data_IF_160727639594
#
_entry.id   IF_160727639594
#
_cell.length_a   1.000
_cell.length_b   1.000
_cell.length_c   1.000
_cell.angle_alpha   90.00
_cell.angle_beta   90.00
_cell.angle_gamma   90.00
#
_symmetry.space_group_name_H-M   'P 1'
#
loop_
_entity.id
_entity.type
_entity.pdbx_description
1 polymer ?
#
# COMPACT_ATOMS: atom_id res chain seq x y z
N UNK A 1 2.78 -1.50 11.78
CA UNK A 1 1.85 -2.44 11.23
C UNK A 1 2.16 -2.23 9.83
N UNK A 2 2.31 -3.00 8.95
CA UNK A 2 3.16 -2.61 7.25
C UNK A 2 2.01 -2.85 6.40
N UNK A 3 2.43 -1.89 5.29
CA UNK A 3 1.61 -1.50 4.16
C UNK A 3 -0.04 -1.53 4.30
N UNK A 4 0.07 -0.43 5.81
CA UNK A 4 -1.47 -0.24 5.99
C UNK A 4 -2.52 0.24 4.49
N UNK A 5 -3.51 -0.54 4.43
CA UNK A 5 -4.57 -0.64 3.41
C UNK A 5 -4.04 -1.54 2.28
N UNK A 6 -2.96 -1.81 2.23
CA UNK A 6 -2.90 -2.31 1.16
C UNK A 6 -2.79 -4.28 1.58
N UNK A 7 -3.22 -4.93 0.53
CA UNK A 7 -3.72 -6.69 1.02
C UNK A 7 -4.31 -6.85 2.32
N UNK A 8 -5.00 -6.25 2.76
CA UNK A 8 -5.88 -6.24 4.17
C UNK A 8 -7.17 -6.41 3.50
N UNK A 9 -7.79 -6.89 4.58
CA UNK A 9 -9.13 -7.37 4.80
C UNK A 9 -9.93 -6.07 4.65
N UNK A 10 -11.42 -5.54 4.09
CA UNK A 10 -12.08 -4.32 3.84
C UNK A 10 -12.16 -3.97 5.20
N UNK A 11 -12.58 -2.87 5.14
CA UNK A 11 -13.01 -1.89 6.52
C UNK A 11 -14.87 -1.97 5.99
N UNK A 12 -14.95 -2.97 7.62
CA UNK A 12 -16.99 -3.04 7.60
C UNK A 12 -17.38 -2.21 8.62
N UNK A 13 -18.03 -1.71 8.48
CA UNK A 13 -18.81 -1.05 9.84
C UNK A 13 -19.43 -1.86 10.97
N UNK A 14 -19.54 -3.40 10.88
CA UNK A 14 -20.17 -4.31 11.63
C UNK A 14 -18.85 -5.08 12.11
N UNK A 15 -17.34 -5.16 11.47
CA UNK A 15 -16.38 -5.86 11.86
C UNK A 15 -14.93 -4.91 10.96
N UNK A 16 -14.47 -3.92 12.79
CA UNK A 16 -13.23 -3.15 12.06
C UNK A 16 -11.98 -3.89 11.19
N UNK A 17 -12.01 -5.23 11.64
CA UNK A 17 -11.11 -6.15 11.61
C UNK A 17 -9.59 -5.39 11.74
N UNK A 18 -8.70 -5.62 10.83
CA UNK A 18 -7.18 -5.26 10.85
C UNK A 18 -7.19 -3.85 10.40
N UNK A 19 -7.94 -3.31 9.70
CA UNK A 19 -7.54 -1.92 8.81
C UNK A 19 -8.32 -0.90 10.23
N UNK A 20 -9.40 -1.24 11.22
CA UNK A 20 -10.67 -0.61 12.20
C UNK A 20 -9.63 -0.47 13.45
N UNK A 21 -8.79 -1.57 13.65
CA UNK A 21 -8.36 -1.68 14.40
C UNK A 21 -6.78 -1.21 14.36
N UNK A 22 -6.09 -1.42 13.41
CA UNK A 22 -4.86 -0.27 13.25
C UNK A 22 -4.83 1.07 13.39
N UNK A 23 -6.30 1.62 12.89
CA UNK A 23 -6.66 3.12 12.95
C UNK A 23 -7.04 3.88 14.17
N UNK A 24 -7.62 2.83 15.05
CA UNK A 24 -7.83 3.32 16.53
C UNK A 24 -6.56 2.75 18.03
N UNK A 25 -6.02 1.70 17.69
CA UNK A 25 -4.99 1.77 18.20
C UNK A 25 -3.73 2.81 18.27
N UNK A 26 -3.91 3.77 19.36
CA UNK A 26 -2.71 4.77 19.81
C UNK A 26 -1.37 3.98 19.49
N UNK A 27 -1.03 2.61 20.30
CA UNK A 27 0.10 2.26 20.21
C UNK A 27 0.28 1.91 18.95
N UNK A 28 0.07 1.54 18.36
CA UNK A 28 0.40 1.24 16.46
C UNK A 28 0.54 1.95 15.72
N UNK A 29 1.66 2.15 14.99
CA UNK A 29 2.73 2.81 13.99
C UNK A 29 2.07 2.37 13.01
N UNK A 30 1.58 2.93 11.98
CA UNK A 30 1.08 2.29 10.30
C UNK A 30 2.06 2.67 9.38
N UNK A 31 2.61 2.12 8.75
CA UNK A 31 3.04 2.17 7.20
C UNK A 31 2.25 2.15 6.25
N UNK A 32 2.87 3.52 5.40
CA UNK A 32 1.79 3.81 4.39
C UNK A 32 2.42 4.10 2.93
N UNK A 33 1.62 3.88 1.92
CA UNK A 33 2.69 3.97 0.67
C UNK A 33 1.70 5.30 -0.10
N UNK A 34 2.01 6.52 -0.43
CA UNK A 34 1.48 7.77 -0.62
C UNK A 34 2.02 8.11 -2.34
N UNK A 35 1.83 6.72 -3.33
CA UNK A 35 1.82 7.44 -4.41
C UNK A 35 0.21 7.25 -4.98
N UNK A 36 -0.63 6.78 -4.47
CA UNK A 36 -1.98 7.34 -5.00
C UNK A 36 -2.22 6.48 -6.42
N UNK A 37 -1.74 5.61 -6.45
CA UNK A 37 -2.33 4.40 -7.24
C UNK A 37 -2.50 3.10 -6.05
N UNK A 38 -1.95 3.29 -5.11
CA UNK A 38 -2.52 1.82 -4.21
C UNK A 38 -3.78 2.28 -3.67
N UNK A 39 -3.37 3.25 -3.07
CA UNK A 39 -4.61 3.60 -2.31
C UNK A 39 -5.00 5.21 -2.39
N UNK A 40 -6.39 5.56 -2.61
CA UNK A 40 -7.11 6.83 -2.94
C UNK A 40 -6.55 7.52 -1.82
N UNK A 41 -6.46 9.11 -2.40
CA UNK A 41 -6.19 9.95 -1.57
C UNK A 41 -6.68 10.71 -0.42
N UNK A 42 -8.12 10.04 -0.30
CA UNK A 42 -8.92 10.02 0.99
C UNK A 42 -8.51 9.18 2.14
N UNK A 43 -8.33 7.69 1.47
CA UNK A 43 -7.77 6.72 2.59
C UNK A 43 -6.60 7.38 3.87
N UNK A 44 -5.21 8.00 2.76
CA UNK A 44 -4.39 8.62 3.03
C UNK A 44 -4.71 9.52 4.30
N UNK A 45 -5.73 10.54 3.71
CA UNK A 45 -6.34 11.93 4.80
C UNK A 45 -7.35 11.25 5.79
N UNK A 46 -7.84 9.73 5.59
CA UNK A 46 -8.61 9.80 6.53
C UNK A 46 -7.25 8.64 7.77
N UNK A 47 -6.38 7.87 7.14
CA UNK A 47 -5.04 7.51 8.17
C UNK A 47 -4.79 9.15 8.89
N UNK A 48 -4.55 9.70 8.34
CA UNK A 48 -3.50 10.94 8.26
C UNK A 48 -4.58 11.57 9.96
N UNK A 49 -5.79 12.13 9.89
CA UNK A 49 -6.69 12.13 10.85
C UNK A 49 -6.69 11.66 11.80
N UNK A 50 -6.65 10.83 11.70
CA UNK A 50 -6.95 9.27 13.14
C UNK A 50 -5.42 8.90 13.36
N UNK A 51 -4.23 8.98 12.71
CA UNK A 51 -3.28 8.19 13.10
C UNK A 51 -2.20 9.78 13.71
N UNK A 52 -2.47 11.18 13.39
CA UNK A 52 -1.58 11.63 12.74
C UNK A 52 -0.01 11.52 13.00
N UNK A 53 0.18 12.42 12.35
CA UNK A 53 2.11 12.47 11.68
C UNK A 53 2.98 11.99 12.48
N UNK A 54 3.06 11.39 13.89
CA UNK A 54 3.57 10.85 14.74
C UNK A 54 3.85 9.26 14.84
N UNK A 55 2.26 8.91 14.20
CA UNK A 55 2.36 7.47 14.12
C UNK A 55 2.27 6.95 12.90
N UNK A 56 2.74 7.88 11.50
CA UNK A 56 2.26 7.22 10.36
C UNK A 56 4.13 7.76 10.00
N UNK A 57 4.41 6.15 9.52
CA UNK A 57 5.52 6.07 8.79
C UNK A 57 5.55 5.87 6.98
N UNK A 58 5.71 7.15 6.38
CA UNK A 58 6.11 7.04 5.02
C UNK A 58 6.91 6.03 4.63
N UNK A 59 6.52 5.31 3.76
CA UNK A 59 6.83 4.21 2.73
C UNK A 59 6.50 3.79 1.45
N UNK A 60 7.83 3.65 0.54
CA UNK A 60 8.22 3.64 -0.92
C UNK A 60 6.76 1.99 -1.23
N UNK A 61 7.32 1.28 -0.44
CA UNK A 61 7.40 -0.11 -1.03
C UNK A 61 7.66 -0.50 -2.49
N UNK A 62 8.67 0.08 -3.03
CA UNK A 62 9.44 0.21 -4.15
C UNK A 62 10.02 -1.17 -4.24
N UNK A 63 9.89 -1.48 -5.91
CA UNK A 63 10.55 -2.98 -6.12
C UNK A 63 11.67 -2.53 -7.25
N UNK A 64 12.13 -3.34 -7.56
CA UNK A 64 13.39 -3.16 -8.21
C UNK A 64 13.34 -2.46 -9.63
N UNK A 65 11.65 -2.06 -10.23
CA UNK A 65 12.01 -1.54 -11.11
C UNK A 65 11.38 0.14 -11.56
N UNK A 66 11.29 0.48 -9.79
CA UNK A 66 11.41 1.84 -9.92
C UNK A 66 12.40 2.59 -10.37
N UNK A 67 12.09 3.40 -11.19
CA UNK A 67 13.18 4.89 -12.24
C UNK A 67 13.63 3.87 -13.62
N UNK A 68 13.19 2.55 -13.72
CA UNK A 68 13.98 1.67 -15.19
C UNK A 68 12.54 2.38 -15.99
N UNK A 69 12.87 1.82 -17.50
CA UNK A 69 12.25 1.62 -18.56
C UNK A 69 10.87 0.43 -18.05
N UNK A 70 9.90 0.62 -19.13
CA UNK A 70 8.66 -0.11 -19.05
C UNK A 70 9.09 -1.76 -19.84
N UNK A 71 9.24 -2.64 -18.81
CA UNK A 71 9.80 -4.42 -19.13
C UNK A 71 9.00 -5.15 -18.08
N UNK A 72 9.62 -5.99 -18.46
CA UNK A 72 9.74 -7.56 -17.24
C UNK A 72 10.40 -7.43 -16.21
N UNK A 73 10.35 -7.69 -14.97
CA UNK A 73 10.71 -7.59 -13.78
C UNK A 73 10.65 -8.71 -13.05
N UNK A 74 11.85 -9.20 -12.27
CA UNK A 74 11.51 -9.93 -10.88
C UNK A 74 11.42 -9.63 -9.83
N UNK A 75 10.30 -10.52 -8.97
CA UNK A 75 9.95 -10.14 -7.73
C UNK A 75 9.67 -11.32 -6.98
N UNK A 76 10.63 -11.77 -5.97
CA UNK A 76 10.30 -13.17 -5.45
C UNK A 76 10.08 -14.27 -6.17
N UNK A 77 10.76 -14.33 -7.19
CA UNK A 77 10.54 -15.68 -8.01
C UNK A 77 9.30 -15.37 -9.25
N UNK A 78 8.84 -14.14 -9.19
CA UNK A 78 7.67 -13.49 -10.06
C UNK A 78 7.53 -12.93 -10.82
N UNK A 79 7.36 -12.80 -12.38
CA UNK A 79 7.33 -11.87 -13.17
C UNK A 79 6.89 -10.77 -13.19
N UNK A 80 6.81 -9.21 -12.64
CA UNK A 80 6.34 -8.52 -13.06
C UNK A 80 6.33 -7.51 -14.14
N UNK A 81 4.91 -7.29 -14.25
CA UNK A 81 4.90 -6.42 -16.23
C UNK A 81 4.68 -5.42 -15.67
N UNK A 82 5.49 -4.20 -15.90
CA UNK A 82 5.63 -2.49 -16.12
C UNK A 82 5.22 -1.86 -16.64
N UNK A 83 4.13 -1.31 -16.99
CA UNK A 83 3.76 -0.51 -17.73
C UNK A 83 3.33 0.77 -17.86
N UNK A 84 2.86 1.50 -18.53
CA UNK A 84 2.28 2.99 -18.42
C UNK A 84 1.10 3.04 -17.14
N UNK A 85 0.42 1.35 -16.91
CA UNK A 85 -0.64 2.10 -15.85
C UNK A 85 -0.43 1.42 -15.20
N UNK A 86 1.04 0.90 -14.50
CA UNK A 86 1.51 0.11 -12.95
C UNK A 86 1.99 -0.58 -13.57
N UNK A 87 1.99 -2.04 -12.13
CA UNK A 87 2.91 -2.98 -12.12
C UNK A 87 1.81 -4.13 -11.76
N UNK A 88 1.76 -4.95 -12.93
CA UNK A 88 1.14 -6.11 -12.80
C UNK A 88 2.14 -7.25 -12.18
N UNK A 89 1.37 -8.65 -11.63
CA UNK A 89 1.74 -9.59 -11.92
C UNK A 89 1.07 -10.29 -12.77
N UNK A 90 1.66 -11.37 -13.18
CA UNK A 90 1.04 -11.98 -14.89
C UNK A 90 -0.32 -12.98 -14.72
N UNK A 91 -0.52 -12.88 -13.00
CA UNK A 91 -2.02 -13.00 -12.62
C UNK A 91 -2.69 -11.40 -12.56
N UNK A 92 -2.55 -10.88 -12.65
CA UNK A 92 -3.10 -9.33 -12.74
C UNK A 92 -3.38 -8.39 -11.27
N UNK A 93 -2.71 -9.06 -10.57
CA UNK A 93 -2.72 -8.47 -9.30
C UNK A 93 -1.45 -7.33 -8.93
N UNK A 94 -1.99 -6.12 -8.64
CA UNK A 94 -0.67 -5.26 -8.43
C UNK A 94 0.18 -5.38 -7.54
N UNK A 95 1.65 -5.20 -7.16
CA UNK A 95 2.80 -5.93 -6.91
C UNK A 95 3.40 -4.53 -6.79
N UNK A 96 3.62 -4.01 -5.69
CA UNK A 96 4.54 -3.24 -5.19
C UNK A 96 4.42 -1.63 -5.76
N UNK A 97 5.18 -0.64 -5.53
CA UNK A 97 5.29 0.96 -5.94
C UNK A 97 6.62 0.99 -7.47
N UNK A 98 6.54 1.79 -7.98
CA UNK A 98 7.53 1.82 -9.03
C UNK A 98 7.42 3.73 -8.76
#
# INVERSE_FOLDING_TARGET
MYSFINQMRPFHQCEMEVVGGALLKVKVKTEIVVDFVHSHPDAVKIAYRLKKASRIISITDAMRAKGLPYGNYDLGGQTIHVTENGEHLSAGALAGSV
#
